data_IF_687648185925
#
_entry.id   IF_687648185925
#
_cell.length_a   1.000
_cell.length_b   1.000
_cell.length_c   1.000
_cell.angle_alpha   90.00
_cell.angle_beta   90.00
_cell.angle_gamma   90.00
#
_symmetry.space_group_name_H-M   'P 1'
#
loop_
_entity.id
_entity.type
_entity.pdbx_description
1 polymer ?
#
# COMPACT_ATOMS: atom_id res chain seq x y z
N UNK A 1 20.24 -19.93 -11.31
CA UNK A 1 20.75 -19.13 -12.15
C UNK A 1 19.39 -19.32 -13.29
N UNK A 2 18.77 -17.95 -13.75
CA UNK A 2 17.93 -17.95 -14.64
C UNK A 2 18.37 -17.06 -15.33
N UNK A 3 18.61 -17.41 -17.14
CA UNK A 3 18.92 -16.17 -17.97
C UNK A 3 17.67 -15.40 -18.31
N UNK A 4 18.24 -14.03 -18.48
CA UNK A 4 17.35 -12.99 -18.10
C UNK A 4 16.95 -12.36 -16.71
N UNK A 5 17.08 -13.10 -15.43
CA UNK A 5 16.56 -12.72 -14.47
C UNK A 5 17.40 -11.47 -14.06
N UNK A 6 16.87 -10.29 -14.00
CA UNK A 6 17.17 -9.08 -13.46
C UNK A 6 18.83 -8.91 -12.22
N UNK A 7 18.84 -9.61 -12.03
CA UNK A 7 19.76 -10.09 -10.49
C UNK A 7 21.26 -10.68 -11.57
N UNK A 8 21.27 -10.98 -13.02
CA UNK A 8 22.07 -10.82 -13.72
C UNK A 8 23.12 -9.76 -14.20
N UNK A 9 24.33 -9.63 -14.21
CA UNK A 9 25.26 -8.17 -15.04
C UNK A 9 24.51 -7.97 -16.27
N UNK A 10 24.42 -6.97 -16.79
CA UNK A 10 24.61 -6.82 -18.29
C UNK A 10 25.24 -7.35 -19.31
N UNK A 11 25.22 -7.83 -19.88
CA UNK A 11 26.00 -8.64 -21.41
C UNK A 11 26.37 -10.05 -20.80
N UNK A 12 25.69 -10.54 -19.51
CA UNK A 12 25.99 -12.06 -18.61
C UNK A 12 25.28 -13.33 -19.66
N UNK A 13 24.07 -12.67 -19.73
CA UNK A 13 23.22 -13.91 -20.40
C UNK A 13 23.80 -14.06 -21.81
N UNK A 14 24.33 -12.88 -22.69
CA UNK A 14 24.13 -12.84 -23.82
C UNK A 14 25.72 -13.66 -23.98
N UNK A 15 26.29 -13.78 -23.34
CA UNK A 15 27.46 -14.55 -23.25
C UNK A 15 27.10 -16.40 -23.11
N UNK A 16 26.34 -16.52 -22.14
CA UNK A 16 25.73 -17.69 -22.24
C UNK A 16 24.72 -18.32 -23.04
N UNK A 17 24.22 -17.42 -24.03
CA UNK A 17 23.21 -17.91 -24.82
C UNK A 17 24.37 -18.95 -26.33
N UNK A 18 23.65 -19.86 -26.16
CA UNK A 18 24.14 -21.10 -27.45
C UNK A 18 25.22 -21.95 -26.83
N UNK A 19 25.24 -21.72 -24.99
CA UNK A 19 26.21 -23.06 -24.51
C UNK A 19 25.45 -24.14 -24.61
N UNK A 20 25.97 -25.56 -24.89
CA UNK A 20 25.75 -26.61 -24.31
C UNK A 20 26.03 -27.16 -23.23
N UNK A 21 25.70 -28.08 -22.75
CA UNK A 21 25.70 -28.55 -21.19
C UNK A 21 26.88 -29.59 -21.41
N UNK A 22 27.80 -28.76 -20.69
CA UNK A 22 29.02 -29.34 -20.40
C UNK A 22 30.33 -28.16 -20.65
N UNK A 23 29.69 -27.68 -21.72
CA UNK A 23 30.88 -26.26 -21.93
C UNK A 23 30.98 -25.63 -21.03
N UNK A 24 32.40 -24.87 -20.93
CA UNK A 24 33.37 -23.74 -20.30
C UNK A 24 33.20 -22.40 -21.24
N UNK A 25 32.96 -21.83 -20.79
CA UNK A 25 33.21 -20.31 -21.19
C UNK A 25 33.64 -19.30 -20.52
N UNK A 26 34.87 -18.72 -20.84
CA UNK A 26 35.36 -17.45 -20.01
C UNK A 26 35.52 -15.83 -21.00
N UNK A 27 34.75 -14.90 -20.09
CA UNK A 27 34.31 -14.16 -20.72
C UNK A 27 34.51 -12.72 -19.75
N UNK A 28 34.87 -11.62 -19.89
CA UNK A 28 35.14 -10.06 -19.60
C UNK A 28 33.47 -9.64 -19.35
N UNK A 29 32.67 -9.08 -18.02
CA UNK A 29 31.88 -8.28 -18.40
C UNK A 29 32.36 -6.79 -17.68
N UNK A 30 32.16 -5.51 -18.36
CA UNK A 30 32.40 -4.23 -17.68
C UNK A 30 31.27 -3.59 -17.05
N UNK A 31 31.44 -3.59 -15.67
CA UNK A 31 30.15 -2.88 -14.97
C UNK A 31 30.01 -1.49 -14.77
N UNK A 32 28.41 -1.18 -15.03
CA UNK A 32 28.67 0.35 -15.05
C UNK A 32 28.87 0.83 -13.75
N UNK A 33 28.72 2.32 -13.97
CA UNK A 33 29.20 3.46 -12.40
C UNK A 33 28.04 3.10 -12.09
N UNK A 34 26.72 3.08 -12.11
CA UNK A 34 25.68 2.98 -11.30
C UNK A 34 25.12 1.30 -10.95
N UNK A 35 26.21 0.89 -10.61
CA UNK A 35 26.11 -0.88 -10.53
C UNK A 35 25.30 -0.95 -9.16
N UNK A 36 24.67 -1.89 -8.11
CA UNK A 36 24.40 -1.82 -7.15
C UNK A 36 25.36 -2.21 -6.08
N UNK A 37 26.00 -3.24 -6.13
CA UNK A 37 27.48 -3.23 -5.88
C UNK A 37 28.17 -2.52 -5.86
N UNK A 38 28.87 -1.42 -4.72
CA UNK A 38 29.96 -0.45 -4.93
C UNK A 38 31.30 -0.98 -5.30
N UNK A 39 31.57 -1.94 -4.80
CA UNK A 39 33.03 -2.68 -5.15
C UNK A 39 32.92 -2.78 -6.59
N UNK A 40 32.01 -2.92 -6.95
CA UNK A 40 31.92 -3.89 -8.47
C UNK A 40 31.67 -2.71 -9.20
N UNK A 41 30.88 -1.54 -8.82
CA UNK A 41 31.18 -0.37 -10.47
C UNK A 41 32.02 0.08 -10.77
N UNK A 42 31.92 0.41 -11.87
CA UNK A 42 33.03 0.67 -12.93
C UNK A 42 34.19 -0.62 -12.97
N UNK A 43 33.89 -1.48 -12.80
CA UNK A 43 35.35 -2.55 -13.18
C UNK A 43 34.61 -3.44 -14.06
N UNK A 44 35.86 -3.91 -14.63
CA UNK A 44 36.19 -5.67 -14.97
C UNK A 44 36.12 -6.68 -14.58
N UNK A 45 35.08 -7.50 -14.65
CA UNK A 45 34.97 -8.86 -13.75
C UNK A 45 35.11 -9.70 -14.89
N UNK A 46 36.23 -10.81 -14.42
CA UNK A 46 36.12 -12.15 -15.63
C UNK A 46 35.64 -13.24 -14.96
N UNK A 47 34.80 -13.66 -15.45
CA UNK A 47 33.67 -14.55 -15.30
C UNK A 47 34.02 -16.21 -16.12
N UNK A 48 34.17 -17.53 -15.44
CA UNK A 48 34.66 -18.37 -15.81
C UNK A 48 33.13 -19.60 -15.67
N UNK A 49 32.71 -19.77 -16.35
CA UNK A 49 30.91 -20.47 -16.27
C UNK A 49 31.12 -21.82 -16.64
N UNK A 50 30.50 -23.12 -16.21
CA UNK A 50 30.58 -24.02 -16.63
C UNK A 50 29.18 -24.42 -16.70
N UNK A 51 28.50 -24.44 -17.49
CA UNK A 51 26.85 -25.31 -17.83
C UNK A 51 26.89 -27.05 -17.55
N UNK A 52 26.30 -26.59 -15.85
CA UNK A 52 26.02 -28.36 -14.97
C UNK A 52 25.02 -28.67 -15.74
N UNK A 53 24.10 -27.87 -16.19
CA UNK A 53 22.84 -28.39 -17.00
C UNK A 53 22.04 -27.39 -17.80
N UNK A 54 21.11 -27.65 -18.68
CA UNK A 54 19.90 -26.80 -18.90
C UNK A 54 18.65 -27.30 -18.59
N UNK A 55 17.99 -26.34 -17.98
CA UNK A 55 16.75 -27.04 -17.20
C UNK A 55 15.22 -25.39 -18.32
N UNK A 56 14.56 -26.18 -18.71
CA UNK A 56 13.35 -25.06 -19.41
C UNK A 56 12.27 -25.11 -18.65
N UNK A 57 11.69 -24.52 -18.71
CA UNK A 57 10.75 -23.63 -17.74
C UNK A 57 9.59 -23.97 -18.50
N UNK A 58 8.83 -25.32 -18.35
CA UNK A 58 7.99 -25.83 -19.41
C UNK A 58 6.36 -24.94 -18.43
N UNK A 59 5.74 -23.69 -18.84
CA UNK A 59 4.63 -23.28 -18.52
C UNK A 59 3.49 -24.40 -18.90
N UNK A 60 2.84 -24.98 -17.69
CA UNK A 60 1.76 -25.51 -17.79
C UNK A 60 0.96 -24.78 -18.43
N UNK A 61 -0.32 -25.81 -19.43
CA UNK A 61 -1.44 -25.31 -20.06
C UNK A 61 -2.40 -24.33 -19.48
N UNK A 62 -2.84 -23.44 -19.67
CA UNK A 62 -4.13 -22.78 -18.90
C UNK A 62 -4.97 -23.47 -19.66
N UNK A 63 -5.30 -24.64 -18.71
CA UNK A 63 -6.38 -25.46 -18.64
C UNK A 63 -7.29 -25.47 -17.33
N UNK A 64 -8.56 -26.52 -17.19
CA UNK A 64 -9.38 -27.08 -15.78
C UNK A 64 -8.19 -27.34 -15.00
N UNK A 65 -7.25 -28.11 -15.17
CA UNK A 65 -6.13 -28.64 -14.57
C UNK A 65 -5.20 -27.69 -14.16
N UNK A 66 -4.94 -27.12 -14.51
CA UNK A 66 -4.31 -25.69 -13.95
C UNK A 66 -5.09 -24.98 -13.05
N UNK A 67 -6.32 -24.78 -13.20
CA UNK A 67 -6.88 -24.05 -12.67
C UNK A 67 -7.09 -24.51 -11.13
N UNK A 68 -7.25 -26.01 -11.10
CA UNK A 68 -8.10 -27.25 -9.72
C UNK A 68 -6.52 -26.89 -9.08
N UNK A 69 -5.05 -27.09 -9.51
CA UNK A 69 -3.62 -26.80 -8.61
C UNK A 69 -3.83 -25.50 -8.33
N UNK A 70 -3.90 -24.31 -8.83
CA UNK A 70 -4.20 -23.06 -8.17
C UNK A 70 -5.01 -22.43 -6.83
N UNK A 71 -6.32 -23.50 -6.36
CA UNK A 71 -7.60 -23.70 -5.53
C UNK A 71 -8.41 -24.05 -5.58
N UNK A 72 -9.75 -23.52 -4.99
CA UNK A 72 -11.01 -24.75 -5.40
C UNK A 72 -11.27 -24.17 -6.83
N UNK A 73 -11.03 -23.77 -7.77
CA UNK A 73 -11.34 -24.05 -8.78
C UNK A 73 -11.77 -24.83 -9.93
N UNK A 74 -13.42 -25.14 -10.05
CA UNK A 74 -13.32 -26.15 -10.94
C UNK A 74 -12.86 -26.08 -12.78
N UNK A 75 -13.05 -24.59 -12.99
CA UNK A 75 -12.63 -24.68 -14.67
C UNK A 75 -11.19 -23.45 -14.46
N UNK A 76 -10.95 -23.27 -15.45
CA UNK A 76 -10.41 -22.27 -15.82
C UNK A 76 -11.26 -20.88 -16.22
N UNK A 77 -12.63 -20.75 -16.74
CA UNK A 77 -13.31 -19.72 -16.66
C UNK A 77 -13.57 -19.29 -15.46
N UNK A 78 -13.81 -20.16 -14.16
CA UNK A 78 -13.94 -19.73 -13.02
C UNK A 78 -12.71 -19.34 -12.29
N UNK A 79 -11.68 -19.78 -12.29
CA UNK A 79 -10.46 -19.21 -12.24
C UNK A 79 -10.49 -17.41 -12.99
N UNK A 80 -10.51 -17.42 -14.10
CA UNK A 80 -10.49 -15.73 -14.92
C UNK A 80 -11.32 -14.83 -14.53
N UNK A 81 -12.73 -15.49 -13.76
CA UNK A 81 -14.12 -14.63 -13.61
C UNK A 81 -13.05 -13.92 -12.22
N UNK A 82 -12.75 -15.30 -11.48
CA UNK A 82 -12.04 -14.98 -9.98
C UNK A 82 -11.15 -13.66 -10.41
N UNK A 83 -10.29 -13.79 -10.78
CA UNK A 83 -8.90 -13.07 -11.23
C UNK A 83 -9.65 -11.38 -11.81
N UNK A 84 -10.58 -11.74 -12.72
CA UNK A 84 -11.79 -10.46 -12.73
C UNK A 84 -11.90 -9.53 -12.18
N UNK A 85 -12.58 -10.47 -10.87
CA UNK A 85 -13.61 -9.59 -9.70
C UNK A 85 -12.24 -8.98 -9.06
N UNK A 86 -11.12 -9.82 -8.58
CA UNK A 86 -10.36 -9.17 -7.59
C UNK A 86 -9.56 -7.85 -7.91
N UNK A 87 -9.18 -8.25 -9.52
CA UNK A 87 -8.70 -6.83 -10.30
C UNK A 87 -9.79 -5.85 -10.54
N UNK A 88 -11.08 -5.76 -10.33
CA UNK A 88 -12.04 -4.69 -10.98
C UNK A 88 -12.29 -4.14 -9.05
N UNK A 89 -12.22 -4.93 -8.31
CA UNK A 89 -12.28 -4.35 -6.79
C UNK A 89 -10.98 -3.63 -6.09
N UNK A 90 -9.69 -4.34 -6.92
CA UNK A 90 -8.17 -3.65 -6.49
C UNK A 90 -8.48 -2.05 -7.53
N UNK A 91 -9.19 -2.36 -8.67
CA UNK A 91 -9.20 -0.78 -9.52
C UNK A 91 -9.91 0.26 -9.24
N UNK A 92 -11.69 -0.69 -8.70
CA UNK A 92 -11.94 0.51 -7.88
C UNK A 92 -11.80 0.81 -6.65
N UNK A 93 -11.36 0.34 -5.84
CA UNK A 93 -10.61 0.48 -4.60
C UNK A 93 -9.45 1.48 -4.65
N UNK A 94 -8.56 1.84 -5.80
CA UNK A 94 -7.19 2.79 -6.28
C UNK A 94 -8.26 3.90 -6.28
N UNK A 95 -9.29 3.84 -7.19
CA UNK A 95 -9.48 4.89 -7.96
C UNK A 95 -10.71 5.76 -7.21
N UNK A 96 -11.01 4.71 -6.40
CA UNK A 96 -11.96 5.81 -4.67
C UNK A 96 -10.60 6.55 -3.74
N UNK A 97 -9.85 5.86 -3.79
CA UNK A 97 -8.77 6.02 -2.72
C UNK A 97 -7.96 7.43 -3.42
N UNK A 98 -7.87 7.27 -4.94
CA UNK A 98 -7.35 8.35 -5.51
C UNK A 98 -8.08 9.61 -5.54
N UNK A 99 -9.30 9.63 -5.95
CA UNK A 99 -10.73 10.56 -6.18
C UNK A 99 -10.55 11.28 -4.38
N UNK A 100 -10.38 10.37 -3.46
CA UNK A 100 -10.22 10.69 -1.68
C UNK A 100 -9.23 11.89 -1.65
N UNK A 101 -8.10 11.29 -2.46
CA UNK A 101 -7.06 12.10 -1.82
C UNK A 101 -6.98 13.57 -2.20
N UNK A 102 -6.99 13.34 -3.58
CA UNK A 102 -7.73 14.55 -4.14
C UNK A 102 -8.68 15.38 -4.23
N UNK A 103 -9.83 15.20 -3.57
CA UNK A 103 -11.41 15.81 -2.56
C UNK A 103 -9.91 16.42 -1.60
N UNK A 104 -8.94 15.82 -0.95
CA UNK A 104 -8.68 16.26 0.65
C UNK A 104 -7.80 17.30 0.37
N UNK A 105 -6.94 17.45 -1.07
CA UNK A 105 -6.09 18.47 -1.26
C UNK A 105 -6.73 19.80 -1.79
N UNK A 106 -8.26 19.70 -2.68
CA UNK A 106 -8.90 20.56 -2.75
C UNK A 106 -9.52 21.38 -1.67
N UNK A 107 -10.11 20.72 -1.16
CA UNK A 107 -10.13 20.97 0.35
C UNK A 107 -9.28 21.77 1.00
N UNK A 108 -8.39 20.87 1.12
CA UNK A 108 -7.34 21.99 1.81
C UNK A 108 -6.62 23.04 1.27
N UNK A 109 -6.74 23.50 0.02
CA UNK A 109 -6.10 24.53 -0.99
C UNK A 109 -7.23 25.55 -0.89
N UNK A 110 -8.47 25.28 -0.36
CA UNK A 110 -9.45 26.35 -0.14
C UNK A 110 -9.44 27.04 1.32
N UNK A 111 -8.69 26.45 1.92
CA UNK A 111 -8.58 26.99 3.62
C UNK A 111 -7.65 28.05 3.39
N UNK A 112 -8.24 29.46 3.83
CA UNK A 112 -7.45 30.69 3.98
C UNK A 112 -6.89 31.01 4.80
N UNK A 113 -6.63 30.15 5.90
CA UNK A 113 -5.94 30.41 7.53
C UNK A 113 -4.51 29.31 7.90
N UNK A 114 -4.19 29.57 8.21
CA UNK A 114 -2.92 28.68 8.96
C UNK A 114 -3.01 28.17 9.90
N UNK A 115 -2.96 26.73 9.58
CA UNK A 115 -3.24 25.69 10.58
C UNK A 115 -2.37 25.53 11.56
N UNK A 116 -3.21 25.54 12.55
CA UNK A 116 -2.12 25.86 13.92
C UNK A 116 -1.57 24.56 14.12
N UNK A 117 0.24 24.99 14.46
CA UNK A 117 1.45 23.82 14.70
C UNK A 117 1.02 22.85 15.86
N UNK A 118 0.14 22.75 16.66
CA UNK A 118 -0.17 21.64 17.34
C UNK A 118 -1.13 20.79 16.62
N UNK A 119 -2.04 21.21 15.98
CA UNK A 119 -2.49 20.13 14.72
C UNK A 119 -1.91 19.59 13.80
N UNK A 120 -1.08 19.87 12.96
CA UNK A 120 -0.28 19.09 11.87
C UNK A 120 0.92 18.31 13.07
N UNK A 121 1.58 19.11 14.56
CA UNK A 121 2.71 18.10 15.51
C UNK A 121 1.34 16.51 15.40
N UNK A 122 0.49 16.89 15.77
CA UNK A 122 -0.89 15.56 16.26
C UNK A 122 -0.55 14.91 14.84
N UNK A 123 -0.98 15.04 13.98
CA UNK A 123 -1.46 14.20 12.64
C UNK A 123 0.24 13.73 12.49
N UNK A 124 1.26 14.47 12.02
CA UNK A 124 2.24 13.65 12.20
C UNK A 124 3.18 12.84 13.03
N UNK A 125 2.44 12.84 14.03
CA UNK A 125 2.69 11.66 15.27
C UNK A 125 2.01 10.33 14.88
N UNK A 126 0.58 10.83 14.77
CA UNK A 126 -0.10 9.78 14.48
C UNK A 126 0.25 9.02 12.96
N UNK A 127 0.84 9.55 11.72
CA UNK A 127 1.07 9.00 10.73
C UNK A 127 2.28 8.32 10.87
N UNK A 128 3.70 8.66 11.80
CA UNK A 128 4.51 8.07 12.22
C UNK A 128 4.20 6.85 13.02
N UNK A 129 3.11 6.98 14.23
CA UNK A 129 2.63 5.73 14.45
C UNK A 129 2.01 4.81 13.55
N UNK A 130 1.11 5.35 12.66
CA UNK A 130 0.38 4.19 11.90
C UNK A 130 1.57 3.66 10.67
N UNK A 131 2.96 4.30 10.94
CA UNK A 131 3.63 3.51 9.56
C UNK A 131 4.36 2.64 10.40
N UNK A 132 4.39 2.92 11.71
CA UNK A 132 5.25 1.68 12.48
C UNK A 132 4.46 0.71 13.11
N UNK A 133 3.42 0.73 13.22
CA UNK A 133 2.35 -0.18 13.42
C UNK A 133 2.48 -0.87 12.22
N UNK A 134 2.63 -0.78 10.50
CA UNK A 134 2.63 -1.50 9.16
C UNK A 134 4.22 -2.07 9.42
N UNK A 135 4.90 -1.47 9.58
CA UNK A 135 6.07 -2.57 9.54
C UNK A 135 6.24 -3.52 10.41
N UNK A 136 5.71 -3.38 11.95
CA UNK A 136 5.53 -4.25 12.95
C UNK A 136 5.01 -5.58 12.12
N UNK A 137 3.21 -5.19 11.86
CA UNK A 137 2.49 -5.74 10.95
C UNK A 137 3.34 -7.17 10.20
N UNK A 138 4.36 -5.76 9.27
CA UNK A 138 5.06 -6.51 8.05
C UNK A 138 6.21 -7.65 9.26
N UNK A 139 6.10 -8.01 10.11
CA UNK A 139 7.55 -8.73 11.43
C UNK A 139 8.71 -7.66 11.05
N UNK A 140 8.70 -6.53 10.98
CA UNK A 140 9.99 -5.35 10.84
C UNK A 140 9.97 -4.55 11.89
N UNK A 141 11.29 -4.84 12.96
CA UNK A 141 11.42 -3.82 13.72
C UNK A 141 11.37 -2.22 13.52
N UNK A 142 10.78 -1.44 13.82
CA UNK A 142 11.22 0.19 13.33
C UNK A 142 11.92 0.74 14.01
N UNK A 143 12.74 0.15 14.79
CA UNK A 143 14.19 0.39 15.68
C UNK A 143 15.29 0.08 14.78
N UNK A 144 14.94 -0.63 14.15
CA UNK A 144 16.40 -1.94 13.12
C UNK A 144 16.20 -1.59 11.49
N UNK A 145 14.67 -1.02 11.06
CA UNK A 145 14.75 -0.79 9.90
C UNK A 145 15.32 0.30 9.29
N UNK A 146 16.32 0.94 9.84
CA UNK A 146 17.70 2.21 9.00
C UNK A 146 16.59 2.95 8.60
N UNK A 147 15.69 3.79 9.59
CA UNK A 147 14.89 4.33 9.05
C UNK A 147 15.23 5.81 9.88
N UNK A 148 15.53 6.72 8.66
CA UNK A 148 15.55 8.29 9.48
C UNK A 148 14.41 9.10 10.01
N UNK A 149 13.76 8.26 11.38
CA UNK A 149 12.67 8.96 11.61
C UNK A 149 12.50 10.91 11.99
N UNK A 150 13.55 11.33 12.34
CA UNK A 150 13.49 12.86 11.64
C UNK A 150 13.32 13.11 10.48
N UNK A 151 14.02 12.89 9.41
CA UNK A 151 14.14 13.20 7.99
C UNK A 151 12.59 12.78 7.74
N UNK A 152 11.99 11.57 8.07
CA UNK A 152 10.87 11.03 7.93
C UNK A 152 9.70 11.65 8.47
N UNK A 153 9.83 12.38 9.50
CA UNK A 153 9.13 13.35 10.26
C UNK A 153 8.69 14.51 9.63
N UNK A 154 10.03 15.19 9.23
CA UNK A 154 10.09 16.54 8.19
C UNK A 154 9.03 16.07 6.56
N UNK A 155 8.95 15.05 6.24
CA UNK A 155 8.86 15.13 4.76
C UNK A 155 7.15 14.64 5.12
N UNK A 156 6.47 14.60 6.38
CA UNK A 156 4.90 14.19 6.89
C UNK A 156 4.80 15.94 6.79
N UNK A 157 5.13 16.24 7.46
CA UNK A 157 4.41 17.82 7.73
C UNK A 157 4.21 18.66 6.85
N UNK A 158 4.12 18.84 5.33
CA UNK A 158 3.49 19.02 4.76
C UNK A 158 1.93 18.14 3.93
N UNK A 159 2.21 17.05 4.17
CA UNK A 159 0.90 16.57 3.95
C UNK A 159 -0.22 16.23 5.29
N UNK A 160 0.48 16.57 6.28
CA UNK A 160 -0.19 16.48 7.82
C UNK A 160 -1.00 18.01 7.65
N UNK A 161 -0.08 19.00 7.29
CA UNK A 161 -0.54 19.91 7.40
C UNK A 161 -2.13 20.58 6.13
N UNK A 162 -1.95 19.73 5.04
CA UNK A 162 -2.95 19.11 3.98
C UNK A 162 -4.41 18.53 4.41
N UNK A 163 -4.34 17.80 5.41
CA UNK A 163 -4.75 16.75 5.78
C UNK A 163 -5.84 17.84 7.48
N UNK A 164 -4.79 18.06 8.05
CA UNK A 164 -5.69 19.19 8.57
C UNK A 164 -6.34 20.13 8.46
N UNK A 165 -5.94 20.90 7.21
CA UNK A 165 -6.45 22.23 6.43
C UNK A 165 -8.37 21.03 5.91
N UNK A 166 -7.92 20.08 5.69
CA UNK A 166 -9.10 19.67 4.91
C UNK A 166 -10.03 18.62 5.92
N UNK A 167 -9.48 18.24 7.22
CA UNK A 167 -10.54 17.75 8.25
C UNK A 167 -11.17 18.94 9.00
N UNK A 168 -10.78 20.22 9.21
CA UNK A 168 -11.45 21.11 9.52
C UNK A 168 -12.51 21.77 8.63
N UNK A 169 -12.33 21.71 7.47
CA UNK A 169 -13.06 21.84 6.30
C UNK A 169 -14.15 20.92 6.78
N UNK A 170 -14.04 19.81 6.50
CA UNK A 170 -14.78 18.31 6.89
C UNK A 170 -15.40 18.39 7.93
N UNK A 171 -15.27 18.74 9.07
CA UNK A 171 -15.64 19.33 10.66
C UNK A 171 -16.79 20.19 10.35
N UNK A 172 -16.44 21.52 9.48
CA UNK A 172 -17.71 22.29 9.72
C UNK A 172 -18.73 21.94 8.29
N UNK A 173 -18.45 21.20 7.38
CA UNK A 173 -19.66 20.58 6.33
C UNK A 173 -20.27 20.00 7.57
N UNK A 174 -19.62 18.97 8.33
CA UNK A 174 -21.12 17.78 9.23
C UNK A 174 -21.53 18.80 9.84
N UNK A 175 -21.01 19.67 10.11
CA UNK A 175 -21.71 20.45 11.40
C UNK A 175 -22.60 21.27 10.64
N UNK A 176 -22.88 22.19 9.38
CA UNK A 176 -23.52 22.79 8.99
C UNK A 176 -24.70 22.15 8.21
N UNK A 177 -24.36 20.66 7.99
CA UNK A 177 -25.17 19.90 7.18
C UNK A 177 -25.76 18.87 8.27
N UNK A 178 -25.40 19.08 9.30
CA UNK A 178 -25.85 18.13 10.75
C UNK A 178 -25.95 16.73 10.41
N UNK A 179 -24.63 16.26 9.94
CA UNK A 179 -24.22 15.31 9.94
C UNK A 179 -23.78 14.41 11.25
N UNK A 180 -25.10 13.89 11.71
CA UNK A 180 -24.83 13.13 13.15
C UNK A 180 -24.57 11.51 13.14
N UNK A 181 -23.90 11.19 13.66
CA UNK A 181 -23.87 9.34 13.75
C UNK A 181 -24.79 8.90 14.99
N UNK A 182 -25.29 7.95 14.37
CA UNK A 182 -26.75 7.38 15.08
C UNK A 182 -25.94 6.55 16.08
N UNK A 183 -26.33 5.94 16.94
CA UNK A 183 -25.94 5.28 18.33
C UNK A 183 -25.68 3.36 17.50
N UNK A 184 -26.71 3.34 16.45
CA UNK A 184 -26.28 2.09 15.29
C UNK A 184 -25.53 2.06 14.80
N UNK A 185 -25.03 2.79 14.56
CA UNK A 185 -23.86 3.33 13.32
C UNK A 185 -22.27 2.98 14.45
N UNK A 186 -22.51 3.86 15.64
CA UNK A 186 -21.67 3.48 16.04
C UNK A 186 -21.48 1.65 16.97
N UNK A 187 -22.26 1.20 17.64
CA UNK A 187 -22.53 -0.14 17.51
C UNK A 187 -22.46 -1.08 16.71
N UNK A 188 -22.75 -0.93 15.22
CA UNK A 188 -21.96 -1.56 14.31
C UNK A 188 -20.43 -1.27 13.53
N UNK A 189 -20.09 0.24 14.14
CA UNK A 189 -18.30 0.44 13.78
C UNK A 189 -17.50 -0.79 15.31
N UNK A 190 -18.05 -1.16 16.11
CA UNK A 190 -17.80 -1.93 17.63
C UNK A 190 -18.04 -3.29 17.49
N UNK A 191 -19.00 -3.49 16.50
CA UNK A 191 -19.10 -4.75 15.70
C UNK A 191 -17.76 -5.44 14.92
N UNK A 192 -17.34 -4.34 13.61
CA UNK A 192 -16.27 -4.71 13.12
C UNK A 192 -15.27 -5.14 13.88
N UNK A 193 -15.07 -4.08 14.67
CA UNK A 193 -13.71 -3.50 15.66
C UNK A 193 -13.62 -5.10 16.72
N UNK A 194 -14.76 -5.74 17.42
CA UNK A 194 -14.79 -6.84 17.75
C UNK A 194 -14.73 -8.21 17.15
N UNK A 195 -15.26 -8.22 15.79
CA UNK A 195 -14.73 -9.55 14.92
C UNK A 195 -13.04 -9.79 14.51
N UNK A 196 -12.74 -8.22 14.15
CA UNK A 196 -11.07 -7.90 14.05
C UNK A 196 -10.12 -8.35 15.03
N UNK A 197 -11.38 -8.12 16.27
CA UNK A 197 -9.99 -8.42 17.49
C UNK A 197 -10.17 -9.87 18.14
N UNK A 198 -11.31 -10.36 17.76
CA UNK A 198 -12.09 -11.83 18.02
C UNK A 198 -12.47 -11.46 19.65
N UNK A 199 -12.87 -10.19 20.01
CA UNK A 199 -13.87 -9.90 21.03
C UNK A 199 -15.50 -9.94 21.19
N UNK A 200 -15.80 -9.79 22.14
CA UNK A 200 -17.43 -9.32 21.95
C UNK A 200 -17.16 -7.87 21.79
N UNK A 201 -18.88 -7.61 20.98
CA UNK A 201 -18.95 -6.02 20.74
C UNK A 201 -19.13 -5.61 22.33
N UNK A 202 -19.62 -5.85 23.18
CA UNK A 202 -19.98 -5.45 24.17
C UNK A 202 -18.65 -5.31 25.37
N UNK A 203 -17.49 -6.22 25.12
CA UNK A 203 -16.10 -6.49 25.62
C UNK A 203 -15.28 -4.80 25.14
N UNK A 204 -15.56 -4.96 23.49
CA UNK A 204 -15.13 -3.65 22.90
C UNK A 204 -15.69 -2.33 23.53
N UNK A 205 -16.51 -1.88 23.27
CA UNK A 205 -17.65 -0.81 23.50
C UNK A 205 -17.16 -0.66 25.20
N UNK A 206 -17.21 -1.86 26.16
CA UNK A 206 -16.74 -1.29 27.59
C UNK A 206 -15.69 -0.91 27.38
N UNK A 207 -14.19 -1.17 26.58
CA UNK A 207 -13.12 -0.92 27.05
C UNK A 207 -12.90 0.22 25.72
N UNK A 208 -13.60 0.93 25.62
CA UNK A 208 -13.36 2.00 24.65
C UNK A 208 -14.15 2.96 25.34
N UNK A 209 -15.27 2.70 25.83
CA UNK A 209 -15.46 3.54 26.95
C UNK A 209 -14.65 4.10 28.35
N UNK A 210 -14.65 2.97 29.05
CA UNK A 210 -13.15 3.27 29.90
C UNK A 210 -12.08 4.05 29.04
N UNK A 211 -11.77 4.47 27.76
CA UNK A 211 -10.27 4.91 27.47
C UNK A 211 -10.99 6.29 26.48
N UNK A 212 -11.93 6.69 26.67
CA UNK A 212 -13.00 7.40 25.74
C UNK A 212 -12.76 7.69 24.08
N UNK A 213 -12.67 6.41 23.76
CA UNK A 213 -12.51 6.26 22.97
C UNK A 213 -14.03 6.35 21.69
N UNK A 214 -14.78 6.33 22.39
CA UNK A 214 -16.08 5.93 21.97
C UNK A 214 -15.91 7.46 21.22
N UNK A 215 -16.00 8.38 21.95
CA UNK A 215 -15.62 9.91 20.77
C UNK A 215 -14.74 9.86 19.76
N UNK A 216 -13.64 9.12 19.80
CA UNK A 216 -12.69 8.78 18.29
C UNK A 216 -13.83 8.32 17.29
N UNK A 217 -14.60 6.52 17.60
CA UNK A 217 -15.35 6.22 17.06
C UNK A 217 -16.16 7.39 15.86
N UNK A 218 -16.96 8.03 17.04
CA UNK A 218 -18.24 8.53 16.73
C UNK A 218 -17.28 9.98 15.42
N UNK A 219 -16.58 10.67 16.42
CA UNK A 219 -15.50 11.85 15.34
C UNK A 219 -15.42 10.96 14.17
N UNK A 220 -14.49 9.83 13.95
CA UNK A 220 -14.38 9.34 12.96
C UNK A 220 -15.47 8.58 11.81
N UNK A 221 -16.51 8.19 12.16
CA UNK A 221 -17.74 8.03 11.74
C UNK A 221 -17.90 9.21 10.79
N UNK A 222 -18.52 10.14 11.87
CA UNK A 222 -18.97 11.51 11.11
C UNK A 222 -17.89 12.49 9.96
N UNK A 223 -16.66 11.98 10.56
CA UNK A 223 -16.03 12.21 9.44
C UNK A 223 -15.97 12.09 7.87
N UNK A 224 -15.99 10.66 7.49
CA UNK A 224 -16.85 9.39 6.64
C UNK A 224 -17.90 10.07 6.49
N UNK A 225 -18.92 10.41 6.81
CA UNK A 225 -20.47 11.14 6.58
C UNK A 225 -19.84 12.09 5.58
N UNK A 226 -19.00 12.99 6.03
CA UNK A 226 -18.74 14.67 5.67
C UNK A 226 -18.13 14.24 4.28
N UNK A 227 -16.83 13.45 4.18
CA UNK A 227 -16.56 12.94 2.98
C UNK A 227 -17.42 12.33 1.89
N UNK A 228 -17.92 11.86 2.57
CA UNK A 228 -19.19 10.79 1.01
C UNK A 228 -20.42 11.81 0.82
N UNK A 229 -20.66 12.64 1.82
CA UNK A 229 -21.64 13.68 1.09
C UNK A 229 -20.82 15.15 0.57
N UNK A 230 -19.57 15.47 0.52
CA UNK A 230 -18.92 16.55 -0.10
C UNK A 230 -18.95 15.58 -1.63
N UNK A 231 -18.53 14.10 -1.93
CA UNK A 231 -17.95 13.53 -2.83
C UNK A 231 -19.32 13.04 -3.26
N UNK A 232 -20.61 12.78 -2.72
CA UNK A 232 -21.69 12.55 -3.80
C UNK A 232 -21.74 13.94 -4.78
N UNK A 233 -21.60 15.15 -4.27
CA UNK A 233 -21.61 16.61 -4.82
C UNK A 233 -20.75 16.96 -5.33
N UNK A 234 -19.39 16.19 -5.45
CA UNK A 234 -18.66 16.73 -6.15
C UNK A 234 -18.45 16.39 -7.74
N UNK A 235 -18.02 17.19 -8.72
CA UNK A 235 -17.61 16.83 -9.55
C UNK A 235 -16.51 15.79 -9.98
N UNK A 236 -16.96 15.03 -9.96
CA UNK A 236 -15.66 13.79 -10.37
C UNK A 236 -15.21 14.00 -12.16
N UNK A 237 -14.19 13.98 -12.39
CA UNK A 237 -14.04 14.07 -13.68
C UNK A 237 -13.39 13.02 -14.25
N UNK A 238 -14.74 12.09 -14.39
CA UNK A 238 -14.12 11.04 -15.12
C UNK A 238 -14.21 11.26 -16.62
N UNK A 239 -12.91 10.81 -17.02
CA UNK A 239 -12.35 10.57 -19.01
C UNK A 239 -13.70 9.91 -19.38
N UNK A 240 -14.29 10.59 -20.33
CA UNK A 240 -14.93 10.14 -21.84
C UNK A 240 -14.02 9.26 -22.50
#
# INVERSE_FOLDING_TARGET
MELGAKANPPGFDEQLLGLEVGATKEFTIHHPADYPIGELANTDVSYRVTVKGLKRRVLPELDDEFAKDLGEFDTLDALKARVREDLEHEAKHAAEREDRAELMKQLAARVPFEVPASMVDREVDRRLEDFARRLIDQHVDPHQAGIDWNAFRESQRGVAREAVAAALVLDEVGRREQLDVTEEEIEREVGKYAERTGRTPAAVRAALEKEGGLFRVYAGLRREKSIDFVMARATIGGDS
#
